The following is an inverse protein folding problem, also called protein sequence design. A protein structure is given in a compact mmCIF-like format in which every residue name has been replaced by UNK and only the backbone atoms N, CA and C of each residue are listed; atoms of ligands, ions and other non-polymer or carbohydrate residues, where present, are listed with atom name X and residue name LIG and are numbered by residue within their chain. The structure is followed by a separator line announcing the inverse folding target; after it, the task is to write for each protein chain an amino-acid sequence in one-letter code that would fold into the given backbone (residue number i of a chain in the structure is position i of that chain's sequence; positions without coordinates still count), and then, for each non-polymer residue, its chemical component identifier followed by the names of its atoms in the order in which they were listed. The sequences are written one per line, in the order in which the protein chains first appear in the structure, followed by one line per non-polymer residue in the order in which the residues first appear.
data_IF_955976422753
#
_entry.id   IF_955976422753
#
_cell.length_a   1.000
_cell.length_b   1.000
_cell.length_c   1.000
_cell.angle_alpha   90.00
_cell.angle_beta   90.00
_cell.angle_gamma   90.00
#
_symmetry.space_group_name_H-M   'P 1'
#
loop_
_entity.id
_entity.type
_entity.pdbx_description
1 polymer ?
#
# COMPACT_ATOMS: atom_id res chain seq x y z
N UNK A 1 -25.53 39.55 -5.90
CA UNK A 1 -24.75 39.14 -5.27
C UNK A 1 -24.29 38.30 -3.72
N UNK A 2 -23.90 37.21 -3.86
CA UNK A 2 -24.26 36.53 -2.70
C UNK A 2 -23.12 36.79 -2.13
N UNK A 3 -22.82 37.60 -0.62
CA UNK A 3 -21.12 37.27 0.05
C UNK A 3 -20.85 36.04 0.60
N UNK A 4 -20.33 35.15 -0.53
CA UNK A 4 -19.74 33.27 0.45
C UNK A 4 -18.82 33.98 1.68
N UNK A 5 -19.95 33.91 2.54
CA UNK A 5 -18.86 33.81 4.09
C UNK A 5 -17.98 32.97 4.28
N UNK A 6 -17.15 33.10 3.60
CA UNK A 6 -15.40 32.08 4.26
C UNK A 6 -15.39 32.40 5.56
N UNK A 7 -16.40 31.69 6.82
CA UNK A 7 -15.36 31.46 8.26
C UNK A 7 -14.63 30.63 7.94
N UNK A 8 -13.65 30.38 8.34
CA UNK A 8 -12.27 29.92 8.73
C UNK A 8 -12.89 29.47 9.84
N UNK A 9 -13.49 27.92 9.89
CA UNK A 9 -14.15 27.19 10.60
C UNK A 9 -13.02 26.34 11.49
N UNK A 10 -12.67 26.33 12.75
CA UNK A 10 -11.60 25.82 13.78
C UNK A 10 -11.44 24.60 12.87
N UNK A 11 -10.46 24.06 12.17
CA UNK A 11 -10.31 22.60 11.47
C UNK A 11 -10.58 21.70 12.77
N UNK A 12 -11.74 20.74 13.10
CA UNK A 12 -11.47 19.47 13.55
C UNK A 12 -10.27 19.10 13.63
N UNK A 13 -9.60 18.83 15.30
CA UNK A 13 -8.69 17.84 15.21
C UNK A 13 -8.54 16.83 15.18
N UNK A 14 -9.81 15.94 14.62
CA UNK A 14 -9.91 14.98 13.76
C UNK A 14 -10.18 14.63 12.49
N UNK A 15 -9.86 16.23 12.20
CA UNK A 15 -10.03 16.26 10.38
C UNK A 15 -9.16 15.06 9.85
N UNK A 16 -9.40 14.42 8.76
CA UNK A 16 -8.33 13.49 8.11
C UNK A 16 -7.97 14.22 6.98
N UNK A 17 -6.76 14.02 6.87
CA UNK A 17 -5.82 14.54 6.06
C UNK A 17 -4.54 13.40 4.94
N UNK A 18 -4.54 13.72 3.90
CA UNK A 18 -3.53 13.33 3.10
C UNK A 18 -2.12 13.43 3.84
N UNK A 19 -1.13 12.59 3.89
CA UNK A 19 0.26 13.59 4.29
C UNK A 19 1.03 13.46 3.37
N UNK A 20 0.66 12.59 2.75
CA UNK A 20 1.89 11.90 1.65
C UNK A 20 1.26 10.86 0.54
N UNK A 21 1.95 11.25 -0.23
CA UNK A 21 1.91 10.09 -1.56
C UNK A 21 3.27 9.46 -2.18
N UNK A 22 3.35 8.57 -2.58
CA UNK A 22 4.23 7.97 -3.27
C UNK A 22 3.99 6.98 -4.37
N UNK A 23 4.42 6.74 -5.33
CA UNK A 23 4.78 6.19 -6.52
C UNK A 23 6.01 5.36 -7.52
N UNK A 24 5.76 4.21 -7.59
CA UNK A 24 6.97 4.09 -8.26
C UNK A 24 6.82 3.28 -9.25
N UNK A 25 7.44 3.74 -10.73
CA UNK A 25 7.68 3.13 -11.84
C UNK A 25 8.95 2.02 -12.35
N UNK A 26 8.93 0.97 -11.78
CA UNK A 26 10.72 0.54 -12.13
C UNK A 26 10.30 0.11 -14.05
N UNK A 27 11.63 -0.13 -14.89
CA UNK A 27 11.94 -0.31 -15.68
C UNK A 27 12.53 -1.35 -15.90
N UNK A 28 13.10 -2.24 -14.99
CA UNK A 28 14.16 -3.37 -15.14
C UNK A 28 13.43 -4.33 -16.09
N UNK A 29 14.94 -4.47 -17.18
CA UNK A 29 14.56 -5.82 -17.86
C UNK A 29 15.46 -6.78 -17.32
N UNK A 30 16.17 -7.34 -16.69
CA UNK A 30 16.25 -8.66 -16.17
C UNK A 30 15.49 -8.74 -15.07
N UNK A 31 14.51 -9.80 -15.18
CA UNK A 31 13.75 -10.09 -13.54
C UNK A 31 14.43 -10.39 -12.48
N UNK A 32 15.53 -10.76 -12.15
CA UNK A 32 16.59 -11.03 -11.46
C UNK A 32 17.18 -9.85 -10.36
N UNK A 33 16.57 -8.42 -10.86
CA UNK A 33 17.23 -7.70 -10.65
C UNK A 33 15.82 -6.60 -10.75
N UNK A 34 15.11 -6.87 -10.79
CA UNK A 34 13.36 -6.34 -10.88
C UNK A 34 13.02 -6.44 -9.31
N UNK A 35 12.51 -5.64 -9.15
CA UNK A 35 11.79 -5.40 -7.71
C UNK A 35 10.40 -6.80 -7.22
N UNK A 36 10.36 -7.18 -6.50
CA UNK A 36 9.04 -7.92 -6.18
C UNK A 36 7.61 -6.91 -5.88
N UNK A 37 6.82 -7.31 -5.93
CA UNK A 37 5.52 -6.85 -5.07
C UNK A 37 5.36 -6.14 -4.25
N UNK A 38 6.82 -6.70 -3.14
CA UNK A 38 6.31 -6.55 -2.01
C UNK A 38 7.82 -5.30 -1.98
N UNK A 39 8.77 -5.48 -2.77
CA UNK A 39 9.65 -4.05 -2.81
C UNK A 39 8.89 -3.50 -3.25
N UNK A 40 8.28 -3.44 -4.42
CA UNK A 40 7.84 -2.01 -5.24
C UNK A 40 6.78 -1.63 -4.18
N UNK A 41 5.69 -2.16 -3.32
CA UNK A 41 5.11 -1.83 -2.38
C UNK A 41 5.84 -1.09 -1.36
N UNK A 42 6.74 -1.16 -0.74
CA UNK A 42 7.75 -0.95 0.17
C UNK A 42 8.57 0.29 -0.27
N UNK A 43 8.99 0.22 -1.39
CA UNK A 43 9.28 1.68 -2.46
C UNK A 43 8.44 2.73 -2.20
N UNK A 44 6.80 2.30 -2.29
CA UNK A 44 6.28 3.21 -2.67
C UNK A 44 5.39 3.66 -1.04
N UNK A 45 5.50 3.13 -0.06
CA UNK A 45 5.30 3.29 1.04
C UNK A 45 6.35 4.38 1.75
N UNK A 46 7.20 3.73 1.45
CA UNK A 46 8.70 5.01 1.53
C UNK A 46 8.75 6.13 1.32
N UNK A 47 8.34 6.03 -0.17
CA UNK A 47 8.75 7.60 -0.84
C UNK A 47 6.79 8.30 -0.32
N UNK A 48 6.17 7.96 0.03
CA UNK A 48 5.08 8.27 0.43
C UNK A 48 5.35 8.78 2.26
N UNK A 49 6.12 8.52 2.87
CA UNK A 49 6.57 8.62 4.17
C UNK A 49 7.81 9.73 3.97
N UNK A 50 8.45 10.10 3.11
CA UNK A 50 9.10 10.82 2.70
C UNK A 50 8.91 12.49 2.06
N UNK A 51 8.09 12.29 1.25
CA UNK A 51 6.89 13.15 1.05
C UNK A 51 5.89 13.85 1.55
N UNK A 52 5.74 13.22 2.82
CA UNK A 52 5.15 14.04 4.29
C UNK A 52 6.05 14.37 5.27
N UNK A 53 8.02 14.50 4.63
CA UNK A 53 8.52 15.46 5.74
C UNK A 53 9.10 14.73 6.67
N UNK A 54 8.28 13.69 7.27
CA UNK A 54 8.42 12.63 8.71
C UNK A 54 9.39 11.72 8.10
N UNK A 55 9.33 10.80 7.24
CA UNK A 55 9.96 10.07 6.41
C UNK A 55 9.28 8.68 7.41
N UNK A 56 10.48 7.53 7.79
CA UNK A 56 10.01 6.06 8.38
C UNK A 56 9.28 6.34 9.71
N UNK A 57 9.44 6.88 10.08
CA UNK A 57 8.84 7.51 11.58
C UNK A 57 7.45 7.52 11.54
N UNK A 58 6.82 7.89 10.30
CA UNK A 58 5.28 7.92 9.78
C UNK A 58 5.47 6.47 9.64
N UNK A 59 5.63 5.55 8.79
CA UNK A 59 5.58 4.28 8.90
C UNK A 59 5.68 3.25 10.25
N UNK A 60 6.81 3.84 10.99
CA UNK A 60 6.56 3.27 12.44
C UNK A 60 5.04 3.25 13.58
N UNK A 61 4.55 4.35 13.12
CA UNK A 61 3.54 4.80 13.75
C UNK A 61 2.03 4.54 13.22
N UNK A 62 2.63 3.99 12.17
CA UNK A 62 0.59 3.78 11.55
C UNK A 62 0.06 2.80 12.16
N UNK A 63 -1.14 2.67 12.79
CA UNK A 63 -2.05 2.15 13.26
C UNK A 63 -2.97 0.77 12.27
N UNK A 64 -3.33 1.36 10.70
CA UNK A 64 -3.81 0.36 9.43
C UNK A 64 -2.93 -0.03 8.56
N UNK A 65 -2.45 -0.77 7.97
CA UNK A 65 -1.84 -0.97 6.97
C UNK A 65 -2.93 -2.14 5.81
N UNK A 66 -3.01 -0.95 5.10
CA UNK A 66 -4.15 -1.39 4.05
C UNK A 66 -3.02 -1.73 2.12
N UNK A 67 -2.97 -3.06 2.34
CA UNK A 67 -3.08 -3.48 0.42
C UNK A 67 -3.87 -4.31 -0.30
N UNK A 68 -3.80 -3.12 -1.71
CA UNK A 68 -4.71 -3.29 -2.61
C UNK A 68 -4.55 -4.63 -3.34
N UNK A 69 -5.52 -5.77 -2.98
CA UNK A 69 -5.18 -6.79 -3.63
C UNK A 69 -4.70 -6.83 -5.17
N UNK A 70 -4.02 -7.96 -4.87
CA UNK A 70 -2.45 -8.18 -5.79
C UNK A 70 -3.38 -8.65 -7.00
N UNK A 71 -3.41 -8.60 -8.22
CA UNK A 71 -4.17 -9.29 -9.35
C UNK A 71 -4.18 -10.16 -9.40
N UNK A 72 -2.38 -11.08 -9.27
CA UNK A 72 -2.10 -12.23 -8.80
C UNK A 72 -3.17 -13.31 -7.89
N UNK A 73 -3.60 -12.54 -7.17
CA UNK A 73 -4.41 -13.38 -6.05
C UNK A 73 -5.74 -13.19 -6.49
N UNK A 74 -6.86 -12.39 -7.08
CA UNK A 74 -7.88 -12.39 -7.48
C UNK A 74 -8.35 -13.31 -8.52
N UNK A 75 -7.53 -14.57 -9.10
CA UNK A 75 -8.05 -15.59 -9.53
C UNK A 75 -6.83 -16.62 -9.85
N UNK A 76 -7.30 -17.98 -9.75
CA UNK A 76 -6.26 -19.16 -10.28
C UNK A 76 -5.83 -19.10 -11.65
N UNK A 77 -6.22 -17.88 -12.52
CA UNK A 77 -6.10 -18.02 -14.04
C UNK A 77 -4.95 -16.83 -13.80
N UNK A 78 -4.60 -15.85 -12.60
CA UNK A 78 -3.69 -14.78 -12.55
C UNK A 78 -2.73 -15.47 -11.41
N UNK A 79 -2.53 -16.47 -11.27
CA UNK A 79 -1.45 -17.15 -9.88
C UNK A 79 -0.28 -16.78 -10.60
N UNK A 80 0.66 -15.68 -9.84
CA UNK A 80 2.12 -15.80 -10.13
C UNK A 80 2.47 -17.67 -9.63
N UNK A 81 3.53 -17.61 -10.66
CA UNK A 81 4.07 -19.09 -10.34
C UNK A 81 5.32 -19.11 -9.81
N UNK A 82 5.66 -17.70 -8.98
CA UNK A 82 6.78 -17.14 -8.20
C UNK A 82 6.77 -16.95 -6.05
N UNK A 83 4.99 -17.98 -6.29
CA UNK A 83 4.48 -17.84 -4.97
C UNK A 83 3.87 -16.31 -4.59
N UNK A 84 3.03 -16.96 -3.22
CA UNK A 84 2.10 -15.67 -2.69
C UNK A 84 2.52 -15.31 -1.32
N UNK A 85 2.27 -14.11 -1.11
CA UNK A 85 2.17 -13.67 0.65
C UNK A 85 0.97 -14.54 1.28
N UNK A 86 1.35 -14.89 2.58
CA UNK A 86 -0.32 -15.37 3.09
C UNK A 86 -1.11 -14.33 3.27
N UNK A 87 -0.13 -13.47 3.92
CA UNK A 87 -0.35 -12.20 4.55
C UNK A 87 -0.12 -11.17 3.80
N UNK A 88 0.03 -9.93 2.98
CA UNK A 88 0.44 -9.33 2.31
C UNK A 88 0.51 -8.15 3.04
N UNK A 89 -0.69 -7.67 4.17
CA UNK A 89 -0.56 -6.39 4.80
C UNK A 89 0.94 -6.48 5.63
N UNK A 90 0.72 -7.87 6.51
CA UNK A 90 1.42 -8.16 7.71
C UNK A 90 2.95 -8.06 6.80
N UNK A 91 3.37 -9.23 6.09
CA UNK A 91 4.85 -9.16 5.53
C UNK A 91 5.12 -7.42 5.19
N UNK A 92 4.47 -6.94 4.50
CA UNK A 92 4.58 -5.22 4.20
C UNK A 92 4.83 -4.58 5.40
N UNK A 93 3.93 -4.79 6.61
CA UNK A 93 4.43 -4.26 7.73
C UNK A 93 5.70 -4.25 8.34
N UNK A 94 6.05 -6.00 8.38
CA UNK A 94 7.18 -6.69 8.67
C UNK A 94 8.29 -5.68 7.64
N UNK A 95 8.20 -5.52 6.49
CA UNK A 95 9.34 -5.03 5.47
C UNK A 95 9.66 -3.83 5.88
N UNK A 96 8.54 -2.91 5.92
CA UNK A 96 8.83 -1.76 6.49
C UNK A 96 9.28 -1.64 8.32
N UNK A 97 9.50 -2.55 8.73
CA UNK A 97 9.56 -2.23 10.36
C UNK A 97 8.62 -1.45 11.13
N UNK A 98 6.68 -1.40 10.84
CA UNK A 98 5.95 -1.01 11.18
C UNK A 98 5.34 -1.26 11.94
N UNK A 99 6.17 -2.22 13.43
CA UNK A 99 5.64 -3.06 14.17
C UNK A 99 4.32 -2.22 14.83
N UNK A 100 3.90 -0.94 14.95
CA UNK A 100 3.05 -0.64 15.57
C UNK A 100 1.10 -0.77 14.84
N UNK A 101 1.30 -1.51 13.69
CA UNK A 101 0.11 -1.81 13.06
C UNK A 101 -0.98 -2.83 13.70
N UNK A 102 -1.68 -2.33 13.88
CA UNK A 102 -2.78 -3.32 14.66
C UNK A 102 -3.80 -3.97 13.83
N UNK A 103 -3.94 -3.35 12.30
CA UNK A 103 -5.03 -3.64 11.51
C UNK A 103 -4.46 -3.82 10.45
N UNK A 104 -4.55 -4.75 9.84
CA UNK A 104 -3.31 -5.85 8.69
C UNK A 104 -5.44 -6.09 7.58
N UNK A 105 -4.92 -4.85 6.98
CA UNK A 105 -6.31 -5.24 5.81
C UNK A 105 -6.05 -5.08 4.27
N UNK A 106 -6.22 -6.44 4.13
CA UNK A 106 -6.40 -7.20 2.62
C UNK A 106 -7.81 -7.08 1.86
N UNK A 107 -7.23 -6.48 0.23
CA UNK A 107 -8.62 -5.44 -0.01
C UNK A 107 -9.54 -7.08 -1.18
N UNK A 108 -11.13 -6.74 -1.26
CA UNK A 108 -10.97 -7.36 -2.42
C UNK A 108 -10.97 -7.05 -3.69
N UNK A 109 -10.82 -7.59 -4.88
CA UNK A 109 -10.70 -6.96 -6.45
C UNK A 109 -11.38 -5.93 -6.78
N UNK A 110 -11.05 -4.88 -7.36
CA UNK A 110 -12.20 -3.92 -7.57
C UNK A 110 -11.04 -1.97 -8.10
N UNK A 111 -10.84 -1.98 -9.16
CA UNK A 111 -10.60 -0.39 -9.52
C UNK A 111 -11.03 0.71 -8.35
N UNK A 112 -12.12 0.47 -7.49
CA UNK A 112 -13.09 1.40 -6.90
C UNK A 112 -12.23 1.36 -5.33
N UNK A 113 -11.24 0.38 -5.33
CA UNK A 113 -11.11 -0.02 -3.96
C UNK A 113 -9.79 0.94 -3.14
N UNK A 114 -9.33 1.32 -4.11
CA UNK A 114 -8.10 2.71 -3.45
C UNK A 114 -9.01 3.81 -2.63
N UNK A 115 -10.35 4.41 -3.91
CA UNK A 115 -11.29 5.51 -3.07
C UNK A 115 -12.24 4.78 -1.79
N UNK A 116 -12.58 3.83 -2.06
CA UNK A 116 -13.00 3.06 -0.73
C UNK A 116 -12.33 3.26 0.62
N UNK A 117 -11.08 2.63 0.10
CA UNK A 117 -10.39 2.44 1.33
C UNK A 117 -10.13 4.09 2.13
N UNK A 118 -9.63 5.21 1.17
CA UNK A 118 -9.50 6.62 1.76
C UNK A 118 -10.55 6.84 1.98
N UNK A 119 -11.84 6.64 1.65
CA UNK A 119 -13.06 6.81 2.39
C UNK A 119 -13.37 6.27 3.85
N UNK A 120 -13.19 5.76 4.05
CA UNK A 120 -13.24 4.67 5.08
C UNK A 120 -12.65 4.67 6.19
N UNK A 121 -10.91 4.96 5.81
CA UNK A 121 -10.02 5.74 6.29
C UNK A 121 -10.08 6.61 7.43
N UNK A 122 -10.78 8.08 6.08
CA UNK A 122 -11.19 9.12 7.00
C UNK A 122 -12.61 8.91 8.25
N UNK A 123 -13.19 8.18 7.52
CA UNK A 123 -13.98 8.00 8.90
C UNK A 123 -13.90 8.12 10.00
N UNK A 124 -13.26 6.68 9.88
CA UNK A 124 -11.98 5.97 11.21
C UNK A 124 -11.45 6.71 11.77
N UNK A 125 -10.55 7.73 11.39
CA UNK A 125 -9.63 8.97 11.81
C UNK A 125 -10.76 9.98 12.17
N UNK A 126 -11.98 10.21 12.15
CA UNK A 126 -12.97 11.40 12.56
C UNK A 126 -13.52 10.45 13.47
N UNK A 127 -13.80 9.79 13.53
CA UNK A 127 -14.49 9.30 14.80
C UNK A 127 -13.61 8.47 16.12
N UNK A 128 -12.07 8.90 15.37
CA UNK A 128 -10.91 8.72 16.55
C UNK A 128 -10.49 6.95 16.97
N UNK A 129 -10.78 5.98 15.98
CA UNK A 129 -10.62 4.93 15.52
C UNK A 129 -9.08 4.59 15.47
N UNK A 130 -8.38 5.13 14.80
CA UNK A 130 -7.14 5.43 13.74
C UNK A 130 -6.85 6.67 14.08
N UNK A 131 -5.44 7.05 14.40
CA UNK A 131 -4.29 8.08 14.23
C UNK A 131 -4.11 8.18 13.14
N UNK A 132 -3.35 7.12 12.37
CA UNK A 132 -2.56 7.23 10.95
C UNK A 132 -2.76 5.62 10.44
N UNK A 133 -3.25 5.93 8.90
CA UNK A 133 -3.52 4.79 7.77
C UNK A 133 -2.45 4.75 6.72
N UNK A 134 -2.12 3.43 5.96
CA UNK A 134 -1.36 3.50 4.66
C UNK A 134 -2.53 2.76 3.80
N UNK A 135 -2.66 3.12 2.53
CA UNK A 135 -2.90 2.57 1.40
C UNK A 135 -2.30 2.29 0.25
N UNK A 136 -1.58 0.71 0.13
CA UNK A 136 -0.77 0.78 -1.11
C UNK A 136 -1.05 -0.26 -1.70
N UNK A 137 -0.43 -0.55 -3.02
CA UNK A 137 -0.41 -1.68 -4.00
C UNK A 137 0.63 -1.87 -4.80
N UNK A 138 0.71 -2.61 -5.36
CA UNK A 138 1.64 -3.23 -6.63
C UNK A 138 0.87 -3.82 -7.80
N UNK A 139 1.95 -3.93 -8.84
CA UNK A 139 1.76 -5.17 -9.83
C UNK A 139 3.36 -5.27 -10.36
N UNK A 140 3.48 -6.67 -10.89
CA UNK A 140 4.70 -6.46 -11.44
C UNK A 140 4.74 -7.94 -12.28
N UNK A 141 3.51 -7.51 -13.43
CA UNK A 141 3.41 -8.27 -14.28
C UNK A 141 4.28 -8.60 -15.43
N UNK A 142 4.81 -7.00 -15.86
CA UNK A 142 5.60 -7.34 -16.39
C UNK A 142 7.14 -8.04 -16.19
N UNK A 143 7.38 -8.10 -15.00
CA UNK A 143 8.77 -8.64 -14.78
C UNK A 143 8.27 -10.02 -14.77
N UNK A 144 6.89 -10.50 -14.11
CA UNK A 144 6.74 -11.42 -14.09
C UNK A 144 6.25 -12.59 -15.56
N UNK A 145 6.24 -11.65 -16.56
CA UNK A 145 6.10 -11.96 -17.52
C UNK A 145 7.38 -12.10 -18.62
N UNK A 146 8.13 -11.37 -18.51
CA UNK A 146 9.64 -11.44 -18.95
C UNK A 146 10.01 -13.09 -17.82
N UNK A 147 10.16 -13.02 -16.63
CA UNK A 147 10.68 -14.38 -16.24
C UNK A 147 10.26 -15.05 -16.64
N UNK A 148 8.99 -15.58 -16.71
CA UNK A 148 8.42 -16.69 -17.66
C UNK A 148 8.85 -17.10 -18.90
N UNK A 149 9.02 -16.12 -20.02
CA UNK A 149 9.53 -16.46 -21.04
C UNK A 149 11.18 -16.67 -20.82
N UNK A 150 11.96 -16.50 -20.39
CA UNK A 150 13.22 -16.48 -20.03
C UNK A 150 13.68 -17.49 -19.47
N UNK A 151 12.30 -18.36 -18.70
CA UNK A 151 12.22 -19.74 -17.88
C UNK A 151 13.42 -19.45 -16.43
N UNK A 152 13.20 -18.43 -16.01
CA UNK A 152 13.76 -17.83 -15.12
C UNK A 152 13.11 -17.90 -13.47
N UNK A 153 13.52 -18.75 -12.72
CA UNK A 153 13.05 -18.74 -11.47
C UNK A 153 13.34 -17.61 -10.64
N UNK A 154 12.18 -17.11 -9.63
CA UNK A 154 12.04 -16.45 -9.09
C UNK A 154 11.03 -16.94 -6.97
N UNK A 155 11.28 -16.13 -6.50
CA UNK A 155 10.55 -16.31 -4.80
C UNK A 155 10.01 -15.14 -4.65
N UNK A 156 8.73 -15.00 -4.50
CA UNK A 156 7.92 -13.92 -4.18
C UNK A 156 7.23 -14.05 -2.72
N UNK A 157 7.06 -15.73 -2.28
CA UNK A 157 6.59 -15.96 -1.38
C UNK A 157 7.24 -15.02 -0.02
N UNK A 158 5.75 -15.05 0.75
CA UNK A 158 6.18 -15.08 2.09
C UNK A 158 5.23 -15.73 3.06
N UNK A 159 5.34 -15.94 4.14
CA UNK A 159 4.30 -16.89 5.11
C UNK A 159 4.34 -15.66 6.20
N UNK A 160 4.12 -14.95 7.00
CA UNK A 160 4.44 -14.18 8.07
C UNK A 160 4.43 -15.19 9.51
N UNK A 161 3.49 -16.14 9.10
CA UNK A 161 2.97 -16.98 10.85
C UNK A 161 1.32 -16.26 10.43
#
# INVERSE_FOLDING_TARGET
MAAVHSSARALDERQPVLVGVGQITQRETDPRAAASPLGLMAQAARAAAQDSGVGDALLQGLDQLTVIRLFSDTSPRFASPFGRFANPPLTLARALGASQVRQHVYTHPGGNMPQYCLNRLGEAITRGDLDSALVVGAEALATQKAAQRANIALDWSDDPG
#
